data_IF_692807025041
#
_entry.id   IF_692807025041
#
_cell.length_a   1.000
_cell.length_b   1.000
_cell.length_c   1.000
_cell.angle_alpha   90.00
_cell.angle_beta   90.00
_cell.angle_gamma   90.00
#
_symmetry.space_group_name_H-M   'P 1'
#
loop_
_entity.id
_entity.type
_entity.pdbx_description
1 polymer ?
#
# COMPACT_ATOMS: atom_id res chain seq x y z
N UNK A 1 0.53 -12.96 29.41
CA UNK A 1 0.47 -12.61 28.14
C UNK A 1 0.03 -11.29 26.91
N UNK A 2 -1.36 -11.25 27.72
CA UNK A 2 -2.34 -10.36 26.86
C UNK A 2 -1.26 -8.46 26.62
N UNK A 3 -0.66 -8.21 27.95
CA UNK A 3 -0.88 -6.75 28.18
C UNK A 3 0.26 -6.55 27.96
N UNK A 4 1.53 -6.90 27.45
CA UNK A 4 3.51 -6.67 26.92
C UNK A 4 2.41 -6.39 25.13
N UNK A 5 1.58 -6.66 24.38
CA UNK A 5 0.97 -7.07 22.91
C UNK A 5 1.02 -5.60 23.13
N UNK A 6 -0.11 -5.19 23.52
CA UNK A 6 -0.68 -3.76 23.97
C UNK A 6 0.36 -2.79 23.82
N UNK A 7 1.04 -2.62 25.08
CA UNK A 7 1.69 -1.76 25.15
C UNK A 7 3.05 -1.26 23.67
N UNK A 8 3.52 -3.06 23.44
CA UNK A 8 4.71 -2.96 21.99
C UNK A 8 3.83 -1.79 20.92
N UNK A 9 2.48 -2.37 20.56
CA UNK A 9 1.66 -1.68 19.69
C UNK A 9 1.39 -0.44 19.79
N UNK A 10 1.29 0.26 21.10
CA UNK A 10 0.83 1.48 21.29
C UNK A 10 2.62 2.15 20.92
N UNK A 11 3.89 2.09 21.64
CA UNK A 11 5.13 2.19 21.56
C UNK A 11 4.95 2.72 19.79
N UNK A 12 4.99 1.58 19.32
CA UNK A 12 4.96 1.11 17.26
C UNK A 12 4.61 2.40 16.86
N UNK A 13 2.97 2.39 17.49
CA UNK A 13 2.57 3.78 16.89
C UNK A 13 2.78 5.10 16.86
N UNK A 14 3.39 5.50 17.87
CA UNK A 14 3.88 6.72 18.60
C UNK A 14 5.13 6.91 17.89
N UNK A 15 6.09 6.22 17.78
CA UNK A 15 7.34 5.77 16.78
C UNK A 15 7.19 6.29 15.19
N UNK A 16 5.65 5.45 14.51
CA UNK A 16 5.67 6.12 13.57
C UNK A 16 4.88 7.24 13.01
N UNK A 17 4.16 7.90 14.31
CA UNK A 17 3.79 9.02 14.08
C UNK A 17 4.49 10.23 14.40
N UNK A 18 5.30 9.68 15.32
CA UNK A 18 6.65 11.48 15.57
C UNK A 18 7.66 10.66 13.53
N UNK A 19 7.96 10.01 13.61
CA UNK A 19 8.28 9.83 12.27
C UNK A 19 7.78 10.64 11.06
N UNK A 20 6.60 10.49 11.18
CA UNK A 20 5.74 10.64 10.29
C UNK A 20 5.77 13.02 9.83
N UNK A 21 5.98 13.00 11.56
CA UNK A 21 6.14 14.62 11.68
C UNK A 21 7.03 15.01 11.52
N UNK A 22 8.29 14.00 11.33
CA UNK A 22 9.60 14.44 11.38
C UNK A 22 9.92 14.51 10.08
N UNK A 23 8.74 13.75 9.06
CA UNK A 23 8.95 13.94 7.77
C UNK A 23 8.08 15.03 7.13
N UNK A 24 7.10 15.59 7.95
CA UNK A 24 6.12 16.33 7.15
C UNK A 24 7.42 17.81 7.85
N UNK A 25 8.07 17.78 8.45
CA UNK A 25 9.06 19.32 8.82
C UNK A 25 9.55 18.90 8.16
N UNK A 26 10.34 18.09 7.43
CA UNK A 26 11.37 18.25 6.02
C UNK A 26 10.53 18.39 4.95
N UNK A 27 9.44 18.63 4.72
CA UNK A 27 8.72 19.24 3.48
C UNK A 27 7.90 17.88 2.41
N UNK A 28 8.06 16.85 3.36
CA UNK A 28 7.06 15.56 3.08
C UNK A 28 5.83 15.84 2.97
N UNK A 29 4.87 15.31 1.85
CA UNK A 29 3.51 15.47 1.60
C UNK A 29 3.25 13.76 2.13
N UNK A 30 1.98 13.62 2.48
CA UNK A 30 1.39 12.43 2.35
C UNK A 30 0.01 12.60 2.28
N UNK A 31 -1.08 12.01 0.83
CA UNK A 31 -2.53 11.95 0.84
C UNK A 31 -2.78 10.85 1.51
N UNK A 32 -3.65 10.55 1.54
CA UNK A 32 -4.81 9.03 2.21
C UNK A 32 -5.19 8.85 0.26
N UNK A 33 -5.12 9.73 -0.80
CA UNK A 33 -5.56 9.52 -2.06
C UNK A 33 -4.69 9.79 -3.33
N UNK A 34 -4.66 9.45 -4.10
CA UNK A 34 -3.74 9.67 -5.76
C UNK A 34 -4.90 9.90 -6.56
N UNK A 35 -4.89 10.63 -7.50
CA UNK A 35 -5.79 11.11 -8.64
C UNK A 35 -4.82 10.82 -9.85
N UNK A 36 -3.88 10.38 -10.03
CA UNK A 36 -2.91 10.36 -11.26
C UNK A 36 -2.88 8.88 -11.99
N UNK A 37 -3.93 7.79 -11.56
CA UNK A 37 -4.07 6.34 -12.06
C UNK A 37 -5.09 6.15 -13.08
N UNK A 38 -6.21 7.76 -13.45
CA UNK A 38 -7.14 7.87 -14.29
C UNK A 38 -8.39 7.42 -13.18
N UNK A 39 -7.86 6.29 -12.16
CA UNK A 39 -9.15 6.82 -11.05
C UNK A 39 -8.81 6.74 -9.87
N UNK A 40 -9.25 7.17 -8.98
CA UNK A 40 -8.54 7.74 -7.78
C UNK A 40 -8.50 6.29 -6.93
N UNK A 41 -6.69 6.02 -6.42
CA UNK A 41 -6.63 5.39 -6.03
C UNK A 41 -6.52 6.17 -4.10
N UNK A 42 -7.95 5.10 -3.34
CA UNK A 42 -8.27 5.61 -1.85
C UNK A 42 -7.64 4.83 -0.76
N UNK A 43 -7.36 4.98 0.21
CA UNK A 43 -6.84 3.94 0.92
C UNK A 43 -7.60 2.98 1.10
N UNK A 44 -6.83 1.60 1.29
CA UNK A 44 -7.67 0.32 0.84
C UNK A 44 -8.30 -0.31 -0.09
N UNK A 45 -8.20 0.82 -1.23
CA UNK A 45 -7.77 0.09 -2.50
C UNK A 45 -7.56 -0.51 -3.07
N UNK A 46 -7.53 -1.52 -3.75
CA UNK A 46 -6.53 -2.13 -4.85
C UNK A 46 -6.31 -1.79 -5.96
N UNK A 47 -4.73 -1.79 -6.27
CA UNK A 47 -4.51 -1.85 -7.71
C UNK A 47 -3.74 -3.04 -8.49
N UNK A 48 -3.52 -3.32 -9.44
CA UNK A 48 -2.58 -4.02 -10.25
C UNK A 48 -1.24 -3.45 -10.49
N UNK A 49 -0.28 -3.94 -10.32
CA UNK A 49 0.59 -3.61 -10.78
C UNK A 49 1.70 -3.98 -11.83
N UNK A 50 2.42 -3.71 -12.63
CA UNK A 50 3.45 -4.03 -13.57
C UNK A 50 4.79 -3.82 -12.89
N UNK A 51 5.46 -4.86 -12.58
CA UNK A 51 6.70 -4.65 -12.76
C UNK A 51 7.50 -3.81 -13.65
N UNK A 52 8.38 -2.62 -13.39
CA UNK A 52 9.77 -1.84 -13.96
C UNK A 52 10.79 -2.61 -13.45
N UNK A 53 11.70 -2.61 -14.78
CA UNK A 53 13.11 -2.49 -14.28
C UNK A 53 13.67 -1.58 -13.26
N UNK A 54 14.34 -1.50 -12.03
CA UNK A 54 15.06 -0.88 -11.72
C UNK A 54 16.04 -0.15 -11.79
N UNK A 55 15.93 0.87 -12.57
CA UNK A 55 17.44 1.64 -12.81
C UNK A 55 17.57 2.21 -12.48
N UNK A 56 18.76 2.51 -11.37
CA UNK A 56 19.59 3.82 -10.88
C UNK A 56 20.84 4.29 -11.06
N UNK A 57 21.03 4.91 -11.42
CA UNK A 57 22.15 5.67 -11.92
C UNK A 57 22.59 5.05 -12.90
N UNK A 58 21.77 4.47 -13.91
CA UNK A 58 22.59 3.49 -15.05
C UNK A 58 22.53 1.73 -14.69
N UNK A 59 22.37 1.84 -13.57
CA UNK A 59 22.80 0.42 -13.06
C UNK A 59 21.18 -0.09 -13.22
N UNK A 60 20.98 -1.58 -13.64
CA UNK A 60 19.64 -2.27 -13.62
C UNK A 60 19.86 -3.52 -12.31
N UNK A 61 18.72 -2.54 -11.70
CA UNK A 61 18.94 -3.91 -9.60
C UNK A 61 18.11 -4.69 -9.80
N UNK A 62 17.40 -5.05 -11.70
CA UNK A 62 16.74 -5.85 -11.87
C UNK A 62 14.59 -5.28 -11.19
N UNK A 63 14.14 -6.72 -11.27
CA UNK A 63 12.41 -6.24 -10.66
C UNK A 63 12.34 -6.11 -9.32
N UNK A 64 12.33 -5.45 -8.94
CA UNK A 64 12.61 -4.94 -7.66
C UNK A 64 10.69 -5.79 -6.61
N UNK A 65 9.85 -6.01 -7.57
CA UNK A 65 8.63 -5.86 -6.97
C UNK A 65 8.25 -7.57 -7.95
N UNK A 66 6.91 -8.49 -7.35
CA UNK A 66 6.07 -8.96 -8.52
C UNK A 66 4.77 -8.53 -8.57
N UNK A 67 4.63 -8.94 -10.03
CA UNK A 67 3.42 -8.74 -10.84
C UNK A 67 1.89 -9.67 -9.63
N UNK A 68 0.99 -8.22 -9.56
CA UNK A 68 0.22 -8.60 -8.66
C UNK A 68 -0.89 -7.48 -8.16
N UNK A 69 -1.66 -7.65 -7.45
CA UNK A 69 -2.39 -6.72 -6.97
C UNK A 69 -2.10 -6.36 -5.48
N UNK A 70 -2.13 -5.01 -5.43
CA UNK A 70 -1.10 -4.04 -3.94
C UNK A 70 -2.74 -3.37 -3.23
N UNK A 71 -2.67 -3.44 -2.38
CA UNK A 71 -3.10 -1.90 -1.39
C UNK A 71 -2.68 -0.89 -1.06
N UNK A 72 -3.43 0.02 -1.79
CA UNK A 72 -3.19 1.29 -1.66
C UNK A 72 -3.41 1.63 0.30
N UNK A 73 -2.25 2.39 0.28
CA UNK A 73 -2.18 2.76 1.45
C UNK A 73 -2.23 4.38 1.99
N UNK A 74 -1.44 4.96 1.19
CA UNK A 74 -0.86 6.66 1.03
C UNK A 74 -0.32 6.74 -0.47
N UNK A 75 -0.36 8.07 -0.32
CA UNK A 75 0.70 8.60 -1.53
C UNK A 75 1.58 9.69 -0.86
N UNK A 76 3.08 9.67 -1.27
CA UNK A 76 4.13 10.29 -0.68
C UNK A 76 4.84 11.21 -1.66
N UNK A 77 4.67 12.37 -1.56
CA UNK A 77 5.67 13.49 -2.66
C UNK A 77 7.03 13.44 -1.27
N UNK A 78 7.83 13.23 -1.70
CA UNK A 78 9.52 13.74 -1.14
C UNK A 78 9.91 15.55 -1.55
N UNK A 79 10.30 15.92 -0.67
CA UNK A 79 10.71 17.62 -0.80
C UNK A 79 11.46 17.62 -2.43
N UNK A 80 12.31 16.63 -2.95
CA UNK A 80 12.51 16.88 -4.29
C UNK A 80 11.36 16.74 -5.54
N UNK A 81 10.35 16.41 -5.06
CA UNK A 81 9.05 16.24 -6.29
C UNK A 81 9.17 15.01 -6.54
N UNK A 82 10.60 14.10 -5.88
CA UNK A 82 9.38 12.87 -6.11
C UNK A 82 8.40 11.70 -5.34
N UNK A 83 7.68 11.44 -6.31
CA UNK A 83 5.94 10.61 -5.77
C UNK A 83 6.38 9.32 -5.48
N UNK A 84 5.59 8.39 -4.84
CA UNK A 84 5.79 7.34 -4.16
C UNK A 84 4.65 6.90 -3.82
N UNK A 85 3.81 5.81 -3.98
CA UNK A 85 2.58 5.12 -3.58
C UNK A 85 3.00 3.94 -2.42
N UNK A 86 3.21 4.16 -1.15
CA UNK A 86 3.06 3.45 -0.64
C UNK A 86 1.67 2.58 -0.37
N UNK A 87 2.19 0.93 -0.19
CA UNK A 87 0.83 -0.14 -0.52
C UNK A 87 1.54 -1.26 0.25
N UNK A 88 0.36 -2.13 0.46
CA UNK A 88 1.06 -3.87 0.80
C UNK A 88 0.22 -4.74 -0.32
N UNK A 89 1.01 -5.83 -0.46
CA UNK A 89 1.29 -6.72 -1.08
C UNK A 89 2.44 -7.35 -1.39
N UNK A 90 2.03 -8.45 -2.78
CA UNK A 90 1.04 -8.72 -3.50
C UNK A 90 -0.13 -9.30 -3.39
N UNK A 91 -1.01 -9.62 -3.77
CA UNK A 91 -2.32 -10.11 -3.27
C UNK A 91 -2.48 -11.14 -5.12
N UNK A 92 -3.24 -11.83 -4.63
CA UNK A 92 -3.94 -12.57 -5.70
C UNK A 92 -5.45 -12.17 -6.10
N UNK A 93 -6.24 -11.81 -7.69
CA UNK A 93 -7.21 -11.45 -7.99
C UNK A 93 -8.03 -11.61 -6.98
N UNK A 94 -8.27 -12.57 -6.34
CA UNK A 94 -9.16 -13.25 -5.73
C UNK A 94 -8.91 -12.40 -4.25
N UNK A 95 -7.70 -12.04 -3.74
CA UNK A 95 -7.01 -11.10 -2.60
C UNK A 95 -6.29 -11.77 -1.26
N UNK A 96 -6.12 -13.27 -2.32
CA UNK A 96 -5.63 -14.18 -0.85
C UNK A 96 -3.79 -13.48 -1.16
N UNK A 97 -3.26 -13.39 -0.23
CA UNK A 97 -1.71 -12.62 0.03
C UNK A 97 -0.62 -13.59 -1.12
N UNK A 98 -0.02 -13.11 -1.23
CA UNK A 98 1.01 -13.69 -2.27
C UNK A 98 2.16 -14.40 -1.19
N UNK A 99 3.22 -14.91 -1.69
CA UNK A 99 4.24 -15.31 -1.59
C UNK A 99 5.32 -13.96 -1.45
N UNK A 100 6.07 -13.35 -0.45
CA UNK A 100 6.47 -12.22 -0.57
C UNK A 100 5.62 -10.94 -0.27
N UNK A 101 4.64 -11.24 0.52
CA UNK A 101 3.65 -10.04 1.00
C UNK A 101 4.00 -9.12 1.82
N UNK A 102 4.32 -8.23 2.01
CA UNK A 102 4.58 -6.52 2.74
C UNK A 102 4.56 -5.69 2.13
N UNK A 103 5.19 -4.19 3.08
CA UNK A 103 5.02 -3.30 2.91
C UNK A 103 6.11 -3.02 1.60
N UNK A 104 5.14 -2.05 0.30
CA UNK A 104 6.46 -1.79 -0.39
C UNK A 104 6.06 -0.12 -1.43
N UNK A 105 6.71 0.33 -1.44
CA UNK A 105 6.47 1.81 -1.95
C UNK A 105 6.96 1.58 -3.56
N UNK A 106 6.12 2.41 -4.87
CA UNK A 106 6.31 1.94 -5.92
C UNK A 106 6.22 3.54 -6.12
N UNK A 107 6.72 4.00 -7.76
CA UNK A 107 6.20 5.07 -8.51
C UNK A 107 5.00 4.91 -9.31
N UNK A 108 4.08 5.85 -8.80
CA UNK A 108 3.03 5.55 -9.89
C UNK A 108 2.86 5.37 -10.96
N UNK A 109 3.73 5.57 -11.76
CA UNK A 109 3.94 4.46 -12.93
C UNK A 109 3.83 3.65 -13.40
N UNK A 110 3.84 2.79 -12.36
CA UNK A 110 3.82 1.20 -12.80
C UNK A 110 2.46 0.70 -12.06
N UNK A 111 1.75 1.35 -11.32
CA UNK A 111 0.04 1.46 -11.87
C UNK A 111 -0.44 1.23 -13.52
N UNK A 112 -1.33 0.48 -13.47
CA UNK A 112 -1.56 -0.36 -14.73
C UNK A 112 -3.03 -0.57 -14.58
N UNK A 113 -3.87 -0.58 -13.11
CA UNK A 113 -4.87 -0.30 -13.48
C UNK A 113 -5.54 -0.40 -12.21
N UNK A 114 -6.83 0.35 -11.74
CA UNK A 114 -7.03 0.75 -10.42
C UNK A 114 -8.22 -0.38 -10.32
N UNK A 115 -8.58 -0.96 -8.95
CA UNK A 115 -9.72 -1.48 -9.02
C UNK A 115 -10.70 -0.94 -8.82
N UNK A 116 -12.28 -1.34 -9.50
CA UNK A 116 -13.57 -0.42 -10.15
C UNK A 116 -13.83 -0.12 -8.90
N UNK A 117 -13.97 -1.06 -7.55
CA UNK A 117 -14.57 -1.22 -6.71
C UNK A 117 -13.90 -1.59 -5.27
N UNK A 118 -14.33 -0.99 -4.14
CA UNK A 118 -13.72 -1.24 -2.97
C UNK A 118 -14.42 -2.34 -2.33
N UNK A 119 -13.88 -3.34 -2.72
CA UNK A 119 -14.16 -4.30 -1.44
C UNK A 119 -14.26 -3.86 -0.25
N UNK A 120 -15.80 -3.67 0.60
CA UNK A 120 -15.70 -3.28 1.92
C UNK A 120 -14.97 -4.33 2.48
N UNK A 121 -14.13 -4.46 3.71
CA UNK A 121 -13.77 -5.33 3.98
C UNK A 121 -15.18 -6.00 5.11
N UNK A 122 -16.11 -5.55 5.47
CA UNK A 122 -17.39 -5.50 6.20
C UNK A 122 -18.05 -6.23 5.11
N UNK A 123 -18.25 -5.83 4.23
CA UNK A 123 -19.13 -6.86 3.04
C UNK A 123 -18.71 -8.37 3.35
N UNK A 124 -17.36 -8.23 3.04
CA UNK A 124 -16.53 -9.60 2.80
C UNK A 124 -16.39 -10.61 3.64
N UNK A 125 -16.71 -9.94 4.99
CA UNK A 125 -16.70 -10.64 6.67
C UNK A 125 -18.50 -11.14 6.76
N UNK A 126 -19.28 -10.50 6.02
CA UNK A 126 -20.62 -10.57 5.96
C UNK A 126 -20.78 -11.75 5.16
N UNK A 127 -20.95 -11.82 3.84
CA UNK A 127 -21.00 -13.11 3.21
C UNK A 127 -19.95 -13.90 3.14
N UNK A 128 -19.02 -14.20 3.84
CA UNK A 128 -18.35 -15.52 4.64
C UNK A 128 -19.24 -16.01 5.32
N UNK A 129 -19.38 -14.96 6.48
CA UNK A 129 -20.19 -15.67 7.88
C UNK A 129 -21.41 -16.23 7.14
N UNK A 130 -22.29 -15.30 5.97
CA UNK A 130 -23.69 -16.16 5.37
C UNK A 130 -22.75 -17.03 4.57
N UNK A 131 -22.00 -17.62 3.86
CA UNK A 131 -21.53 -18.37 3.21
C UNK A 131 -21.19 -19.66 3.96
N UNK A 132 -20.97 -19.47 5.38
CA UNK A 132 -20.90 -20.66 6.62
C UNK A 132 -22.02 -21.17 7.11
N UNK A 133 -22.99 -20.49 7.33
CA UNK A 133 -24.39 -20.28 7.64
C UNK A 133 -25.27 -21.12 6.97
N UNK A 134 -25.02 -21.17 5.51
CA UNK A 134 -25.70 -21.93 4.21
C UNK A 134 -25.32 -23.22 3.90
#
# INVERSE_FOLDING_TARGET
>A
MRETSKINQRRTRALHQKQREDKVAQGWQFSEEYHGAGLPLVKGRRFKFKPKEFIYKGVNYGIVSKAGWYRFIEHVVHPNGTEWIECYGPYTKSGSAKTGCGYQSFEPDCIVQVERKLKDPIEDHKARKEAELG
#
